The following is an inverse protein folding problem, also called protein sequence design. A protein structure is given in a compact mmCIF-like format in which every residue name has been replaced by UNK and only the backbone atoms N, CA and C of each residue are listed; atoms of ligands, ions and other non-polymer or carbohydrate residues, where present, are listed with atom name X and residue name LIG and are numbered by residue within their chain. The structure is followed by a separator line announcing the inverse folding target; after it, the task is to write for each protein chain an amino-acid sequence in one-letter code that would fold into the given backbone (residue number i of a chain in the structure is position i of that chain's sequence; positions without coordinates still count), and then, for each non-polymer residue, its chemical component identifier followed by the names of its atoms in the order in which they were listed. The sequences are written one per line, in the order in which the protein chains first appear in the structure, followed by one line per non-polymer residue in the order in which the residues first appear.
data_IF_478402546717
#
_entry.id   IF_478402546717
#
_cell.length_a   1.000
_cell.length_b   1.000
_cell.length_c   1.000
_cell.angle_alpha   90.00
_cell.angle_beta   90.00
_cell.angle_gamma   90.00
#
_symmetry.space_group_name_H-M   'P 1'
#
loop_
_entity.id
_entity.type
_entity.pdbx_description
1 polymer ?
#
# COMPACT_ATOMS: atom_id res chain seq x y z
N UNK A 1 -33.11 5.81 -27.29
CA UNK A 1 -32.88 4.70 -27.23
C UNK A 1 -31.74 4.03 -27.02
N UNK A 2 -31.14 3.19 -26.13
CA UNK A 2 -30.10 2.43 -25.46
C UNK A 2 -29.49 1.93 -26.07
N UNK A 3 -27.86 1.65 -26.27
CA UNK A 3 -26.81 0.13 -25.92
C UNK A 3 -25.85 1.17 -25.23
N UNK A 4 -25.41 1.24 -24.23
CA UNK A 4 -24.06 1.29 -23.42
C UNK A 4 -23.31 -0.18 -23.76
N UNK A 5 -21.94 0.02 -24.09
CA UNK A 5 -21.27 -1.14 -24.16
C UNK A 5 -19.96 -0.78 -23.84
N UNK A 6 -19.77 -0.38 -22.69
CA UNK A 6 -18.31 -1.45 -21.96
C UNK A 6 -16.92 -0.46 -21.52
N UNK A 7 -17.45 0.36 -20.65
CA UNK A 7 -16.47 1.39 -19.67
C UNK A 7 -15.27 0.01 -19.85
N UNK A 8 -14.33 -0.36 -20.02
CA UNK A 8 -13.18 -0.95 -19.90
C UNK A 8 -12.96 -1.37 -18.47
N UNK A 9 -12.87 -2.15 -17.90
CA UNK A 9 -13.18 -2.38 -16.48
C UNK A 9 -11.50 -2.37 -16.20
N UNK A 10 -10.65 -1.25 -16.49
CA UNK A 10 -9.33 -1.11 -16.17
C UNK A 10 -9.55 -1.34 -13.82
N UNK A 11 -10.50 -1.54 -13.55
CA UNK A 11 -10.01 -1.91 -11.73
C UNK A 11 -9.37 -3.11 -12.08
N UNK A 12 -9.42 -4.25 -12.65
CA UNK A 12 -9.06 -5.44 -12.58
C UNK A 12 -7.48 -5.87 -12.04
N UNK A 13 -6.85 -4.89 -13.51
CA UNK A 13 -5.38 -5.36 -13.49
C UNK A 13 -4.46 -4.80 -12.16
N UNK A 14 -5.56 -2.99 -11.78
CA UNK A 14 -4.47 -2.69 -10.96
C UNK A 14 -4.92 -3.26 -10.00
N UNK A 15 -6.66 -4.03 -9.25
CA UNK A 15 -6.37 -4.47 -8.16
C UNK A 15 -5.71 -5.44 -8.46
N UNK A 16 -5.44 -6.38 -9.01
CA UNK A 16 -4.12 -7.84 -8.95
C UNK A 16 -3.09 -7.39 -9.12
N UNK A 17 -2.45 -6.21 -9.11
CA UNK A 17 -1.12 -5.66 -8.81
C UNK A 17 -1.10 -5.21 -7.54
N UNK A 18 -2.32 -4.64 -7.04
CA UNK A 18 -2.76 -4.03 -5.59
C UNK A 18 -2.39 -6.01 -4.50
N UNK A 19 -3.64 -6.38 -4.78
CA UNK A 19 -3.22 -7.54 -4.13
C UNK A 19 -1.98 -8.09 -3.87
N UNK A 20 -1.67 -8.32 -5.11
CA UNK A 20 0.16 -9.01 -4.91
C UNK A 20 1.09 -8.04 -3.77
N UNK A 21 0.57 -6.79 -4.01
CA UNK A 21 1.67 -5.94 -3.30
C UNK A 21 0.81 -6.02 -1.69
N UNK A 22 -0.48 -6.15 -1.94
CA UNK A 22 -0.87 -6.49 0.11
C UNK A 22 -0.41 -8.04 0.68
N UNK A 23 -0.70 -8.85 -0.21
CA UNK A 23 0.12 -10.19 0.02
C UNK A 23 1.90 -9.94 0.57
N UNK A 24 2.59 -9.65 -0.25
CA UNK A 24 3.81 -9.25 -0.05
C UNK A 24 4.08 -8.40 1.20
N UNK A 25 3.68 -7.27 1.91
CA UNK A 25 3.68 -7.00 3.44
C UNK A 25 3.10 -7.85 4.11
N UNK A 26 1.96 -8.52 4.10
CA UNK A 26 1.79 -9.61 4.86
C UNK A 26 2.97 -10.42 5.11
N UNK A 27 3.45 -11.04 4.30
CA UNK A 27 4.34 -11.97 4.48
C UNK A 27 5.63 -11.46 5.38
N UNK A 28 5.49 -9.99 5.07
CA UNK A 28 7.00 -9.01 5.66
C UNK A 28 6.51 -8.46 6.62
N UNK A 29 5.25 -8.61 7.18
CA UNK A 29 4.43 -8.20 8.59
C UNK A 29 5.43 -8.25 9.81
N UNK A 30 5.68 -7.35 10.92
CA UNK A 30 6.62 -7.73 11.85
C UNK A 30 8.00 -7.19 11.58
N UNK A 31 8.54 -6.75 10.17
CA UNK A 31 9.70 -6.27 9.67
C UNK A 31 9.79 -4.62 9.74
N UNK A 32 11.18 -3.89 10.07
CA UNK A 32 11.06 -3.26 9.71
C UNK A 32 10.18 -2.48 8.83
N UNK A 33 9.79 -1.28 9.04
CA UNK A 33 8.65 0.03 7.96
C UNK A 33 9.94 -0.20 6.72
N UNK A 34 11.39 0.29 7.08
CA UNK A 34 11.90 0.54 5.85
C UNK A 34 12.60 -0.95 4.94
N UNK A 35 12.54 -2.22 5.91
CA UNK A 35 12.50 -3.53 5.19
C UNK A 35 11.05 -3.69 4.27
N UNK A 36 9.94 -3.60 5.02
CA UNK A 36 8.84 -3.71 3.91
C UNK A 36 8.52 -2.89 2.74
N UNK A 37 8.71 -1.75 2.88
CA UNK A 37 8.93 -0.52 1.61
C UNK A 37 10.25 -1.33 0.77
N UNK A 38 11.25 -1.14 1.40
CA UNK A 38 12.20 -1.32 -0.08
C UNK A 38 11.92 -3.06 -0.58
N UNK A 39 11.30 -3.97 0.51
CA UNK A 39 10.91 -5.25 -0.67
C UNK A 39 9.83 -5.24 -1.53
N UNK A 40 8.92 -3.86 -1.10
CA UNK A 40 7.80 -3.63 -2.25
C UNK A 40 8.22 -2.94 -3.43
N UNK A 41 9.46 -1.96 -3.27
CA UNK A 41 10.74 -1.57 -4.82
C UNK A 41 11.14 -2.98 -5.41
N UNK A 42 11.39 -3.68 -4.84
CA UNK A 42 12.32 -5.04 -5.28
C UNK A 42 10.97 -5.55 -6.27
N UNK A 43 9.35 -5.75 -5.73
CA UNK A 43 8.74 -6.58 -6.02
C UNK A 43 8.60 -5.71 -7.73
N UNK A 44 7.87 -4.91 -7.32
CA UNK A 44 7.86 -4.12 -8.73
C UNK A 44 8.97 -3.69 -9.51
N UNK A 45 10.01 -3.78 -9.20
CA UNK A 45 11.62 -4.08 -10.36
C UNK A 45 11.60 -5.35 -10.67
N UNK A 46 11.29 -6.35 -10.12
CA UNK A 46 11.26 -7.83 -10.68
C UNK A 46 9.63 -7.99 -11.71
N UNK A 47 9.23 -7.18 -11.59
CA UNK A 47 7.37 -7.16 -12.31
C UNK A 47 7.55 -6.34 -13.01
N UNK A 48 8.66 -5.42 -13.54
CA UNK A 48 8.48 -4.69 -14.65
C UNK A 48 8.81 -4.91 -15.72
N UNK A 49 8.42 -5.16 -16.75
CA UNK A 49 8.14 -4.99 -18.10
C UNK A 49 9.89 -5.00 -19.02
N UNK A 50 10.21 -3.43 -18.56
CA UNK A 50 11.30 -3.19 -19.32
C UNK A 50 11.92 -2.92 -18.39
N UNK A 51 13.15 -3.78 -17.56
CA UNK A 51 13.76 -3.23 -16.29
C UNK A 51 14.81 -2.37 -16.86
N UNK A 52 15.17 -1.51 -16.20
CA UNK A 52 16.71 -0.67 -16.59
C UNK A 52 17.87 -1.73 -16.35
N UNK A 53 18.99 -1.07 -17.21
CA UNK A 53 20.21 -2.38 -16.46
C UNK A 53 20.64 -2.28 -15.10
N UNK A 54 20.94 -3.30 -14.40
CA UNK A 54 21.24 -3.34 -12.64
C UNK A 54 21.93 -1.66 -12.34
N UNK A 55 23.07 -1.61 -12.86
CA UNK A 55 23.67 0.08 -12.83
C UNK A 55 22.86 0.95 -12.47
N UNK A 56 21.46 1.15 -13.11
CA UNK A 56 20.50 2.25 -13.47
C UNK A 56 20.05 2.27 -12.78
N UNK A 57 19.28 1.09 -12.46
CA UNK A 57 18.64 0.65 -11.42
C UNK A 57 18.83 1.11 -9.63
N UNK A 58 20.43 0.48 -9.67
CA UNK A 58 21.11 0.81 -8.36
C UNK A 58 21.36 2.45 -8.24
N UNK A 59 21.28 3.56 -9.56
CA UNK A 59 21.33 4.74 -9.52
C UNK A 59 20.23 5.50 -8.99
N UNK A 60 19.08 4.58 -9.77
CA UNK A 60 17.61 5.09 -9.72
C UNK A 60 16.77 5.42 -8.36
N UNK A 61 17.36 4.02 -7.50
CA UNK A 61 16.42 3.46 -5.97
C UNK A 61 16.82 4.32 -5.17
N UNK A 62 15.59 4.65 -4.64
CA UNK A 62 15.09 5.78 -3.67
C UNK A 62 16.88 5.34 -2.00
N UNK A 63 17.19 6.26 -1.93
CA UNK A 63 17.82 6.05 -0.80
C UNK A 63 16.68 6.33 0.48
N UNK A 64 17.58 5.83 1.67
CA UNK A 64 16.66 5.22 2.80
C UNK A 64 15.87 7.29 3.49
N UNK A 65 16.82 8.18 2.77
CA UNK A 65 15.56 10.01 3.30
C UNK A 65 15.09 9.75 2.52
N UNK A 66 14.89 9.42 1.01
CA UNK A 66 14.19 9.85 0.21
C UNK A 66 12.64 8.55 0.27
N UNK A 67 12.91 7.65 0.80
CA UNK A 67 11.86 6.80 1.26
C UNK A 67 11.23 7.12 2.39
N UNK A 68 12.16 8.24 3.72
CA UNK A 68 11.29 8.06 4.53
C UNK A 68 10.34 9.28 4.67
N UNK A 69 11.17 10.86 3.57
CA UNK A 69 10.59 12.05 2.65
C UNK A 69 9.22 11.35 2.19
N UNK A 70 9.18 10.04 1.11
CA UNK A 70 8.21 10.10 0.47
C UNK A 70 6.57 8.90 1.47
N UNK A 71 7.29 8.81 2.61
CA UNK A 71 6.28 7.93 3.78
C UNK A 71 5.77 9.34 4.24
N UNK A 72 6.38 9.79 5.16
CA UNK A 72 6.30 11.17 5.23
C UNK A 72 5.16 12.29 4.71
N UNK A 73 5.68 12.29 3.32
CA UNK A 73 4.34 12.65 2.63
C UNK A 73 3.04 12.19 2.49
N UNK A 74 3.13 10.98 2.63
CA UNK A 74 2.12 9.80 1.89
C UNK A 74 1.35 10.01 3.58
N UNK A 75 1.67 9.79 5.23
CA UNK A 75 0.91 9.51 6.10
C UNK A 75 0.62 10.96 6.32
N UNK A 76 1.02 12.58 5.93
CA UNK A 76 0.41 13.82 6.08
C UNK A 76 -0.93 13.96 5.05
N UNK A 77 -1.47 13.30 4.40
CA UNK A 77 -2.61 12.85 3.47
C UNK A 77 -3.67 12.45 4.28
N UNK A 78 -4.74 13.23 4.89
CA UNK A 78 -6.25 12.64 5.55
C UNK A 78 -6.26 13.04 6.75
N UNK A 79 -6.04 14.55 7.46
CA UNK A 79 -7.14 14.80 8.18
C UNK A 79 -8.23 15.26 7.34
N UNK A 80 -9.23 14.32 7.40
CA UNK A 80 -10.42 15.39 6.40
C UNK A 80 -10.82 16.15 7.59
N UNK A 81 -11.49 17.41 7.54
CA UNK A 81 -11.97 17.89 8.21
C UNK A 81 -13.55 17.29 8.18
N UNK A 82 -14.03 16.93 7.56
CA UNK A 82 -15.57 16.61 7.21
C UNK A 82 -15.77 15.22 8.02
N UNK A 83 -14.92 14.81 8.55
CA UNK A 83 -15.32 13.33 9.38
C UNK A 83 -15.35 11.97 8.72
N UNK A 84 -15.06 11.89 7.60
CA UNK A 84 -15.40 10.89 6.53
C UNK A 84 -13.67 10.06 7.02
N UNK A 85 -13.73 8.69 7.18
CA UNK A 85 -12.62 7.62 7.57
C UNK A 85 -10.99 8.45 6.63
N UNK A 86 -10.61 8.27 7.28
CA UNK A 86 -8.96 8.62 6.38
C UNK A 86 -9.07 7.64 5.46
N UNK A 87 -7.96 8.47 4.60
CA UNK A 87 -7.19 7.55 3.38
C UNK A 87 -6.76 6.01 4.28
N UNK A 88 -7.16 5.05 3.20
CA UNK A 88 -6.71 3.92 3.69
C UNK A 88 -5.21 3.74 3.88
N UNK A 89 -5.03 3.23 5.29
CA UNK A 89 -4.01 3.14 5.59
C UNK A 89 -3.39 3.83 7.29
N UNK A 90 -4.99 4.48 7.58
CA UNK A 90 -4.34 5.20 8.69
C UNK A 90 -5.20 4.47 9.64
N UNK A 91 -4.58 3.70 10.14
CA UNK A 91 -5.30 2.41 11.31
C UNK A 91 -6.89 2.43 11.39
N UNK A 92 -7.80 1.47 10.61
CA UNK A 92 -8.66 0.66 11.29
C UNK A 92 -8.15 0.37 13.11
N UNK A 93 -8.36 1.25 13.91
CA UNK A 93 -7.79 0.82 15.51
C UNK A 93 -9.26 -0.39 15.50
N UNK A 94 -8.56 -1.61 15.33
CA UNK A 94 -9.13 -2.86 15.80
C UNK A 94 -9.70 -3.24 17.06
N UNK A 95 -9.35 -2.08 18.04
CA UNK A 95 -9.81 -1.79 19.29
C UNK A 95 -11.37 -1.45 19.40
N UNK A 96 -11.38 -1.09 18.25
CA UNK A 96 -12.95 -0.49 18.69
C UNK A 96 -14.17 -1.59 18.44
N UNK A 97 -13.95 -3.35 18.11
CA UNK A 97 -14.63 -4.08 18.24
C UNK A 97 -14.22 -5.12 19.36
N UNK A 98 -13.76 -4.72 20.09
CA UNK A 98 -13.85 -5.86 21.80
C UNK A 98 -15.36 -4.96 22.29
N UNK A 99 -16.33 -5.76 22.28
CA UNK A 99 -17.02 -5.51 23.18
C UNK A 99 -16.63 -6.38 24.55
N UNK A 100 -16.48 -5.83 26.05
CA UNK A 100 -15.80 -7.05 27.04
C UNK A 100 -17.01 -7.76 27.51
N UNK A 101 -16.99 -8.60 27.08
CA UNK A 101 -17.39 -9.79 27.51
C UNK A 101 -17.34 -9.96 29.49
N UNK A 102 -18.24 -9.86 29.86
CA UNK A 102 -18.11 -9.79 31.47
C UNK A 102 -18.14 -11.04 31.58
N UNK A 103 -17.36 -11.69 31.88
CA UNK A 103 -17.02 -13.34 32.75
C UNK A 103 -17.56 -12.49 33.72
N UNK A 104 -18.88 -13.08 34.72
CA UNK A 104 -19.32 -12.86 35.68
C UNK A 104 -18.30 -14.65 36.54
N UNK A 105 -17.94 -14.25 37.30
CA UNK A 105 -17.89 -15.50 38.47
C UNK A 105 -18.35 -15.11 39.66
#
# INVERSE_FOLDING_TARGET
MVKNILTLTTNNAVESVNARLRDMLRHHRGLPLMHRIKAIFWWCYMHTENPLPPAEIIRAMPTDDDVDGLFAAASQGSKREDGAPGEYGTGIVWEEFHMPTNYRC
#
